data_IF_907296028403
#
_entry.id   IF_907296028403
#
_cell.length_a   1.000
_cell.length_b   1.000
_cell.length_c   1.000
_cell.angle_alpha   90.00
_cell.angle_beta   90.00
_cell.angle_gamma   90.00
#
_symmetry.space_group_name_H-M   'P 1'
#
loop_
_entity.id
_entity.type
_entity.pdbx_description
1 polymer ?
#
# COMPACT_ATOMS: atom_id res chain seq x y z
N UNK A 1 -6.53 9.70 -3.84
CA UNK A 1 -6.64 11.10 -4.60
C UNK A 1 -5.58 10.99 -5.74
N UNK A 2 -6.43 10.79 -7.04
CA UNK A 2 -6.25 10.82 -8.13
C UNK A 2 -5.49 11.99 -8.87
N UNK A 3 -4.10 11.99 -9.46
CA UNK A 3 -3.91 13.35 -9.57
C UNK A 3 -3.21 12.81 -11.29
N UNK A 4 -4.36 13.46 -12.42
CA UNK A 4 -3.57 13.68 -13.63
C UNK A 4 -2.84 14.99 -14.03
N UNK A 5 -1.80 14.95 -14.15
CA UNK A 5 -0.36 15.84 -14.70
C UNK A 5 -0.19 15.87 -16.13
N UNK A 6 -0.07 17.26 -16.55
CA UNK A 6 0.50 17.35 -18.08
C UNK A 6 1.87 17.92 -17.23
N UNK A 7 2.84 16.44 -17.94
CA UNK A 7 4.52 16.81 -17.23
C UNK A 7 5.45 18.33 -18.44
N UNK A 8 5.79 19.08 -17.56
CA UNK A 8 6.88 20.06 -17.97
C UNK A 8 7.85 19.76 -17.07
N UNK A 9 8.85 20.60 -17.22
CA UNK A 9 9.67 20.60 -16.02
C UNK A 9 9.36 21.26 -14.85
N UNK A 10 8.46 22.06 -15.00
CA UNK A 10 8.36 22.82 -13.48
C UNK A 10 7.19 21.57 -12.58
N UNK A 11 6.63 21.36 -13.56
CA UNK A 11 5.54 20.60 -13.18
C UNK A 11 6.15 18.99 -12.07
N UNK A 12 7.10 18.93 -13.03
CA UNK A 12 8.13 17.44 -12.42
C UNK A 12 8.57 18.08 -11.22
N UNK A 13 9.19 19.03 -10.69
CA UNK A 13 9.83 19.97 -9.86
C UNK A 13 8.44 19.83 -8.73
N UNK A 14 7.46 20.28 -8.72
CA UNK A 14 6.28 20.88 -7.99
C UNK A 14 5.99 18.93 -7.62
N UNK A 15 5.80 18.15 -8.49
CA UNK A 15 5.08 16.81 -8.34
C UNK A 15 5.86 15.92 -7.15
N UNK A 16 7.29 16.38 -7.04
CA UNK A 16 8.51 15.84 -6.47
C UNK A 16 8.06 16.50 -5.13
N UNK A 17 8.18 17.29 -5.32
CA UNK A 17 8.17 18.72 -3.73
C UNK A 17 7.17 17.88 -3.06
N UNK A 18 5.52 17.65 -3.64
CA UNK A 18 4.17 17.45 -3.30
C UNK A 18 4.66 16.07 -2.65
N UNK A 19 4.99 15.14 -3.39
CA UNK A 19 5.00 13.47 -3.01
C UNK A 19 5.65 13.49 -1.75
N UNK A 20 7.13 14.11 -1.72
CA UNK A 20 7.86 14.10 -0.84
C UNK A 20 7.43 14.70 0.59
N UNK A 21 6.47 15.13 0.22
CA UNK A 21 4.86 15.53 1.60
C UNK A 21 3.72 14.70 1.69
N UNK A 22 3.40 13.98 1.01
CA UNK A 22 2.58 13.19 0.86
C UNK A 22 2.86 11.55 1.64
N UNK A 23 1.84 11.30 2.30
CA UNK A 23 1.84 9.51 2.56
C UNK A 23 1.92 8.67 1.96
N UNK A 24 1.14 8.72 1.06
CA UNK A 24 0.92 7.72 -0.19
C UNK A 24 0.26 8.52 -1.49
N UNK A 25 0.69 7.69 -2.93
CA UNK A 25 -0.05 7.91 -3.85
C UNK A 25 -0.55 6.70 -4.28
N UNK A 26 -2.39 6.84 -5.12
CA UNK A 26 -3.12 5.57 -4.94
C UNK A 26 -3.08 5.67 -6.87
N UNK A 27 -2.75 4.53 -7.61
CA UNK A 27 -2.47 4.36 -8.66
C UNK A 27 -3.90 3.13 -9.35
N UNK A 28 -4.15 3.27 -10.16
CA UNK A 28 -5.20 2.31 -11.16
C UNK A 28 -4.52 1.68 -12.15
N UNK A 29 -4.30 0.95 -12.94
CA UNK A 29 -3.82 0.20 -13.74
C UNK A 29 -3.99 -1.48 -13.29
N UNK A 30 -4.05 -2.00 -14.50
CA UNK A 30 -3.93 -3.60 -14.83
C UNK A 30 -4.72 -4.19 -13.58
N UNK A 31 -6.06 -3.84 -13.70
CA UNK A 31 -6.78 -4.39 -12.87
C UNK A 31 -6.01 -4.28 -11.29
N UNK A 32 -5.24 -3.36 -10.53
CA UNK A 32 -4.66 -3.68 -9.61
C UNK A 32 -4.79 -1.93 -9.44
N UNK A 33 -5.23 -1.55 -7.92
CA UNK A 33 -4.68 -0.79 -6.88
C UNK A 33 -3.07 -0.65 -6.57
N UNK A 34 -3.07 0.75 -6.76
CA UNK A 34 -1.37 0.24 -6.17
C UNK A 34 -1.26 1.45 -5.97
N UNK A 35 -0.86 1.01 -4.53
CA UNK A 35 -0.49 2.26 -2.96
C UNK A 35 1.18 2.36 -3.49
N UNK A 36 1.17 3.28 -3.39
CA UNK A 36 2.87 3.83 -3.23
C UNK A 36 2.89 4.48 -1.73
N UNK A 37 3.52 4.45 -0.84
CA UNK A 37 3.78 4.54 0.32
C UNK A 37 5.20 5.42 0.52
N UNK A 38 4.75 6.58 0.91
CA UNK A 38 6.51 7.68 0.95
C UNK A 38 6.51 7.91 2.05
N UNK A 39 6.18 8.09 3.17
CA UNK A 39 6.94 7.69 4.80
C UNK A 39 5.55 7.24 5.28
N UNK A 40 5.55 7.00 6.75
CA UNK A 40 5.23 5.43 7.35
C UNK A 40 4.91 6.89 9.04
N UNK A 41 5.41 8.03 8.98
CA UNK A 41 5.51 9.10 10.04
C UNK A 41 4.27 9.99 9.69
N UNK A 42 3.32 9.58 10.02
CA UNK A 42 2.07 10.70 9.69
C UNK A 42 0.94 11.16 10.79
N UNK A 43 0.61 12.11 10.61
CA UNK A 43 -0.69 12.08 11.54
C UNK A 43 -2.20 11.50 11.34
N UNK A 44 -2.79 11.15 12.33
CA UNK A 44 -3.85 9.71 12.62
C UNK A 44 -5.13 10.63 11.41
N UNK A 45 -5.35 11.59 11.02
CA UNK A 45 -5.90 11.71 9.98
C UNK A 45 -5.35 11.15 8.59
N UNK A 46 -4.44 11.44 8.02
CA UNK A 46 -3.91 10.55 7.25
C UNK A 46 -3.96 9.04 7.03
N UNK A 47 -3.83 8.33 8.26
CA UNK A 47 -4.65 7.06 8.50
C UNK A 47 -5.79 6.71 8.26
N UNK A 48 -6.95 7.84 8.56
CA UNK A 48 -8.09 7.68 8.72
C UNK A 48 -8.20 8.13 6.83
N UNK A 49 -7.78 8.71 6.11
CA UNK A 49 -7.96 9.31 4.60
C UNK A 49 -7.25 8.12 4.03
N UNK A 50 -6.33 7.09 4.07
CA UNK A 50 -5.95 6.01 3.74
C UNK A 50 -6.91 4.64 4.02
N UNK A 51 -7.60 4.60 4.80
CA UNK A 51 -8.11 3.49 5.23
C UNK A 51 -9.79 3.74 4.41
N UNK A 52 -9.97 4.83 4.15
CA UNK A 52 -10.98 5.42 3.39
C UNK A 52 -10.96 5.11 1.75
N UNK A 53 -9.64 5.46 1.70
CA UNK A 53 -9.76 5.32 0.00
C UNK A 53 -9.39 3.87 -0.36
N UNK A 54 -8.78 3.21 0.80
CA UNK A 54 -9.14 1.54 0.51
C UNK A 54 -10.75 1.24 0.59
N UNK A 55 -11.40 1.29 1.47
CA UNK A 55 -12.98 0.85 1.46
C UNK A 55 -13.27 1.32 -0.03
N UNK A 56 -13.07 2.45 -0.06
CA UNK A 56 -13.62 3.02 -1.97
C UNK A 56 -13.08 1.73 -2.87
N UNK A 57 -12.11 1.39 -2.92
CA UNK A 57 -11.48 0.46 -3.80
C UNK A 57 -12.36 -0.88 -3.81
N UNK A 58 -13.31 -1.49 -3.17
CA UNK A 58 -14.17 -2.49 -2.55
C UNK A 58 -15.33 -1.66 -3.35
N UNK A 59 -15.73 -0.54 -4.52
CA UNK A 59 -16.77 -0.61 -5.70
C UNK A 59 -16.89 -1.05 -6.55
N UNK A 60 -14.90 -1.33 -7.23
CA UNK A 60 -14.93 -2.56 -7.93
C UNK A 60 -15.47 -3.94 -7.75
N UNK A 61 -15.89 -4.39 -9.05
CA UNK A 61 -15.92 -5.64 -8.18
C UNK A 61 -15.18 -6.86 -8.05
N UNK A 62 -13.70 -6.55 -8.83
CA UNK A 62 -12.69 -7.83 -8.85
C UNK A 62 -11.51 -6.87 -8.89
N UNK A 63 -10.41 -6.99 -7.59
CA UNK A 63 -9.22 -6.10 -8.10
C UNK A 63 -8.39 -7.38 -7.17
N UNK A 64 -6.74 -6.39 -7.59
CA UNK A 64 -6.17 -6.74 -6.78
C UNK A 64 -5.74 -5.53 -6.21
N UNK A 65 -4.77 -5.93 -5.11
CA UNK A 65 -4.16 -4.66 -4.02
C UNK A 65 -2.39 -5.07 -4.47
N UNK A 66 -1.98 -3.96 -4.81
CA UNK A 66 -0.32 -3.68 -4.18
C UNK A 66 -0.03 -2.65 -3.36
N UNK A 67 0.64 -2.64 -2.48
CA UNK A 67 1.09 -2.10 -1.32
C UNK A 67 2.70 -2.13 -1.78
N UNK A 68 2.90 -0.76 -1.85
CA UNK A 68 4.83 -0.41 -2.42
C UNK A 68 5.42 0.17 -1.25
N UNK A 69 6.43 -0.32 -0.59
CA UNK A 69 6.89 0.50 0.56
C UNK A 69 8.63 1.07 0.07
N UNK A 70 8.77 0.70 -1.20
CA UNK A 70 9.84 0.54 -1.53
C UNK A 70 10.46 2.00 -1.56
N UNK A 71 9.93 2.99 -1.72
CA UNK A 71 10.00 4.58 -1.60
C UNK A 71 10.54 4.86 0.10
N UNK A 72 9.72 4.10 0.74
CA UNK A 72 9.89 4.50 2.00
C UNK A 72 10.86 4.05 2.59
N UNK A 73 12.54 5.03 3.03
CA UNK A 73 14.11 4.96 3.19
C UNK A 73 14.03 4.82 4.78
N UNK A 74 13.14 5.38 5.62
CA UNK A 74 13.65 5.30 7.14
C UNK A 74 12.38 5.31 7.82
N UNK A 75 12.30 4.16 8.75
CA UNK A 75 11.31 3.99 9.70
C UNK A 75 11.97 3.71 10.91
N UNK A 76 11.20 5.07 11.68
CA UNK A 76 11.24 5.11 13.11
C UNK A 76 10.43 3.88 13.60
N UNK A 77 11.58 2.95 14.72
CA UNK A 77 11.07 1.80 15.77
C UNK A 77 9.89 2.25 16.40
N UNK A 78 9.61 3.69 16.91
CA UNK A 78 8.43 3.69 17.31
C UNK A 78 7.41 3.86 16.62
N UNK A 79 7.22 3.74 15.55
CA UNK A 79 6.25 4.16 14.60
C UNK A 79 5.72 2.87 13.96
N UNK A 80 6.02 1.63 14.29
CA UNK A 80 6.59 0.28 13.80
C UNK A 80 4.75 -0.09 14.34
N UNK A 81 4.68 -0.38 15.74
CA UNK A 81 3.23 -0.71 16.21
C UNK A 81 1.89 0.08 15.90
N UNK A 82 2.32 1.06 15.15
CA UNK A 82 0.70 2.05 15.06
C UNK A 82 0.55 1.45 13.43
N UNK A 83 1.91 1.65 12.73
CA UNK A 83 1.63 0.71 11.40
C UNK A 83 0.90 -0.04 11.74
N UNK A 84 1.29 -1.64 12.67
CA UNK A 84 0.67 -2.84 12.55
C UNK A 84 -0.46 -2.60 12.65
N UNK A 85 -1.30 -1.95 13.76
CA UNK A 85 -2.17 -1.83 14.14
C UNK A 85 -3.53 -1.21 13.47
N UNK A 86 -2.64 -0.03 12.57
CA UNK A 86 -3.83 0.48 11.77
C UNK A 86 -4.20 -0.53 10.32
N UNK A 87 -3.02 -1.25 10.14
CA UNK A 87 -3.20 -2.51 8.78
C UNK A 87 -3.87 -3.43 9.13
N UNK A 88 -3.58 -3.81 10.19
CA UNK A 88 -4.37 -5.12 11.26
C UNK A 88 -5.80 -4.90 11.20
N UNK A 89 -6.05 -3.78 11.57
CA UNK A 89 -7.36 -3.12 12.06
C UNK A 89 -8.41 -3.32 10.53
N UNK A 90 -7.70 -2.45 10.02
CA UNK A 90 -8.23 -1.89 8.23
C UNK A 90 -8.63 -3.38 7.58
N UNK A 91 -7.34 -4.40 7.65
CA UNK A 91 -7.41 -5.87 7.25
C UNK A 91 -8.88 -6.35 7.97
N UNK A 92 -8.92 -6.66 9.24
CA UNK A 92 -9.98 -7.66 10.25
C UNK A 92 -11.10 -7.07 9.66
N UNK A 93 -11.46 -5.45 9.40
CA UNK A 93 -12.73 -5.12 8.83
C UNK A 93 -13.03 -4.89 7.43
N UNK A 94 -12.32 -5.23 7.02
CA UNK A 94 -12.67 -5.87 5.12
C UNK A 94 -12.38 -7.04 5.09
N UNK A 95 -12.03 -8.01 5.91
CA UNK A 95 -12.11 -9.63 5.69
C UNK A 95 -13.43 -10.15 4.49
N UNK A 96 -14.22 -9.77 5.00
CA UNK A 96 -15.49 -10.15 4.17
C UNK A 96 -15.45 -9.82 2.92
N UNK A 97 -15.20 -8.80 2.54
CA UNK A 97 -15.00 -8.14 1.24
C UNK A 97 -13.98 -8.46 0.47
N UNK A 98 -12.52 -8.40 1.09
CA UNK A 98 -11.52 -9.40 0.35
C UNK A 98 -11.64 -10.12 0.60
N UNK A 99 -12.12 -11.69 0.71
CA UNK A 99 -12.80 -13.09 0.62
C UNK A 99 -13.57 -13.08 -1.64
N UNK A 100 -13.77 -12.10 -1.18
CA UNK A 100 -15.27 -11.96 -2.34
C UNK A 100 -14.66 -10.98 -3.32
N UNK A 101 -13.99 -10.28 -3.69
CA UNK A 101 -13.52 -9.14 -4.46
C UNK A 101 -11.80 -9.22 -4.60
N UNK A 102 -11.20 -9.30 -3.77
CA UNK A 102 -9.64 -8.97 -3.93
C UNK A 102 -9.10 -10.51 -4.59
N UNK A 103 -8.52 -10.32 -5.87
CA UNK A 103 -7.96 -11.52 -6.21
C UNK A 103 -6.59 -11.95 -5.69
N UNK A 104 -5.53 -11.54 -5.73
CA UNK A 104 -4.01 -11.03 -5.06
C UNK A 104 -4.04 -10.33 -4.46
N UNK A 105 -3.03 -9.75 -3.38
CA UNK A 105 -2.00 -9.34 -2.81
C UNK A 105 -0.83 -8.96 -2.87
N UNK A 106 -0.23 -7.92 -3.09
CA UNK A 106 1.99 -8.29 -3.37
C UNK A 106 1.78 -6.91 -2.66
N UNK A 107 3.11 -7.15 -1.51
CA UNK A 107 3.79 -6.11 -1.17
C UNK A 107 5.36 -5.44 -1.35
N UNK A 108 5.70 -5.08 -1.63
CA UNK A 108 7.08 -4.76 -2.45
C UNK A 108 7.96 -4.06 -1.12
N UNK A 109 8.35 -4.40 -0.34
CA UNK A 109 9.62 -4.04 0.66
C UNK A 109 10.43 -4.08 0.48
N UNK A 110 11.27 -2.78 0.78
CA UNK A 110 13.19 -2.81 1.10
C UNK A 110 13.28 -3.44 2.08
N UNK A 111 15.00 -4.11 2.07
CA UNK A 111 15.40 -5.11 2.71
C UNK A 111 15.51 -4.48 3.66
N UNK A 112 15.71 -2.99 3.89
CA UNK A 112 16.70 -2.15 4.86
C UNK A 112 15.10 -1.59 5.97
N UNK A 113 14.09 -1.94 5.73
CA UNK A 113 13.03 -1.25 6.04
C UNK A 113 12.28 -1.82 6.78
N UNK A 114 11.72 -2.81 6.90
CA UNK A 114 10.80 -3.89 7.70
C UNK A 114 11.76 -5.08 8.15
N UNK A 115 11.76 -5.04 9.48
CA UNK A 115 11.93 -6.62 10.28
C UNK A 115 10.84 -7.93 9.44
N UNK A 116 11.45 -9.01 8.96
CA UNK A 116 10.82 -9.77 8.93
C UNK A 116 9.94 -10.65 9.57
N UNK A 117 10.20 -10.40 10.67
CA UNK A 117 8.77 -10.60 11.94
C UNK A 117 7.44 -9.48 11.22
N UNK A 118 7.64 -8.28 11.15
CA UNK A 118 6.17 -7.35 10.80
C UNK A 118 5.70 -7.98 9.30
N UNK A 119 6.28 -8.75 8.37
CA UNK A 119 5.43 -9.02 7.18
C UNK A 119 5.47 -10.14 7.37
N UNK A 120 5.79 -11.28 8.21
CA UNK A 120 5.05 -12.57 8.34
C UNK A 120 3.96 -12.25 9.29
N UNK A 121 4.12 -11.59 10.15
CA UNK A 121 2.74 -11.68 10.76
C UNK A 121 1.48 -10.84 10.12
N UNK A 122 1.73 -10.19 9.00
CA UNK A 122 0.50 -9.48 8.30
C UNK A 122 0.26 -10.41 6.97
N UNK A 123 1.28 -11.51 6.69
CA UNK A 123 1.19 -13.07 5.73
C UNK A 123 0.13 -13.90 6.71
N UNK A 124 0.92 -14.12 7.44
CA UNK A 124 -0.31 -15.06 8.94
C UNK A 124 -1.28 -14.83 8.61
N UNK A 125 -1.68 -13.02 9.33
CA UNK A 125 -3.38 -13.09 9.28
C UNK A 125 -3.90 -13.09 8.02
N UNK A 126 -3.49 -13.23 6.72
CA UNK A 126 -3.99 -12.68 5.69
C UNK A 126 -3.92 -13.96 4.59
N UNK A 127 -2.86 -14.91 4.69
CA UNK A 127 -2.71 -16.12 3.80
C UNK A 127 -3.98 -17.08 3.54
N UNK A 128 -4.83 -17.49 4.64
CA UNK A 128 -5.98 -18.37 4.70
C UNK A 128 -7.33 -17.63 4.03
N UNK A 129 -7.27 -15.65 3.69
CA UNK A 129 -8.34 -14.93 2.91
C UNK A 129 -8.15 -15.19 1.68
N UNK A 130 -6.66 -14.56 0.99
CA UNK A 130 -6.76 -14.42 -0.37
C UNK A 130 -5.10 -14.71 -0.31
N UNK A 131 -4.18 -15.05 -1.93
CA UNK A 131 -2.89 -15.14 -1.79
C UNK A 131 -2.34 -14.33 -1.59
N UNK A 132 -1.07 -13.80 -1.10
CA UNK A 132 -0.43 -12.61 -0.67
C UNK A 132 0.64 -12.72 -0.40
N UNK A 133 1.62 -11.98 -1.42
CA UNK A 133 3.03 -12.26 -1.45
C UNK A 133 4.13 -11.29 -1.15
N UNK A 134 5.13 -10.94 -0.41
CA UNK A 134 5.84 -10.28 -0.31
C UNK A 134 6.76 -10.53 -0.94
N UNK A 135 7.17 -9.01 -2.16
CA UNK A 135 8.45 -9.13 -2.96
C UNK A 135 9.62 -8.24 -2.63
N UNK A 136 10.69 -7.89 -3.20
CA UNK A 136 11.44 -6.70 -3.21
C UNK A 136 11.60 -6.13 -4.46
N UNK A 137 10.79 -6.21 -5.55
CA UNK A 137 10.84 -5.45 -6.77
C UNK A 137 9.58 -5.63 -7.19
N UNK A 138 9.02 -4.28 -8.11
CA UNK A 138 7.53 -4.20 -8.97
C UNK A 138 7.42 -5.36 -9.96
N UNK A 139 8.58 -5.42 -10.74
CA UNK A 139 8.60 -6.37 -11.84
C UNK A 139 7.71 -7.79 -10.86
N UNK A 140 8.76 -8.24 -9.85
CA UNK A 140 8.01 -9.44 -9.00
C UNK A 140 6.87 -9.03 -8.62
N UNK A 141 6.18 -8.12 -8.18
CA UNK A 141 4.99 -8.16 -7.89
C UNK A 141 4.13 -8.17 -8.70
N UNK A 142 4.48 -7.80 -9.89
CA UNK A 142 3.40 -7.73 -11.13
C UNK A 142 3.23 -8.92 -11.57
N UNK A 143 3.99 -9.74 -11.62
CA UNK A 143 3.72 -10.59 -12.29
C UNK A 143 2.82 -12.39 -11.20
N UNK A 144 3.42 -11.71 -9.84
CA UNK A 144 2.85 -12.08 -9.09
C UNK A 144 0.97 -12.14 -8.90
N UNK A 145 0.83 -10.79 -9.51
CA UNK A 145 -0.35 -10.11 -9.44
C UNK A 145 -1.27 -10.59 -10.66
N UNK A 146 -0.14 -11.00 -11.99
CA UNK A 146 -1.01 -11.44 -13.61
C UNK A 146 -1.18 -10.04 -14.39
#
# INVERSE_FOLDING_TARGET
MTTTIAMNANSIKYILLVIGKMFYTKLWTNQTFHFVFHTTNVPHMDWMAFKEDVRICFKKEQFNFLFDFSDVKIVQVATIPRLLWEFTSLMRELKPKTEKQVIRSAIVTNPTFFTFKFLESIIWMYRNVRPIKVVRTLPEAYDFLG
#
